data_IF_694189416760
#
_entry.id   IF_694189416760
#
_cell.length_a   1.000
_cell.length_b   1.000
_cell.length_c   1.000
_cell.angle_alpha   90.00
_cell.angle_beta   90.00
_cell.angle_gamma   90.00
#
_symmetry.space_group_name_H-M   'P 1'
#
loop_
_entity.id
_entity.type
_entity.pdbx_description
1 polymer ?
#
# COMPACT_ATOMS: atom_id res chain seq x y z
N UNK A 1 18.59 6.86 2.65
CA UNK A 1 17.48 6.93 2.41
C UNK A 1 16.86 7.41 3.17
N UNK A 2 15.41 8.16 3.30
CA UNK A 2 14.27 8.60 4.10
C UNK A 2 13.32 7.38 4.44
N UNK A 3 12.68 7.17 5.04
CA UNK A 3 11.43 6.02 5.06
C UNK A 3 10.32 7.12 5.70
N UNK A 4 9.09 7.15 4.58
CA UNK A 4 8.29 8.03 4.59
C UNK A 4 7.02 7.87 5.91
N UNK A 5 6.93 6.32 5.85
CA UNK A 5 6.16 5.12 6.87
C UNK A 5 4.31 5.87 7.03
N UNK A 6 4.31 6.89 6.10
CA UNK A 6 2.87 7.33 6.42
C UNK A 6 2.12 7.12 4.53
N UNK A 7 2.63 6.49 4.17
CA UNK A 7 2.54 6.87 2.41
C UNK A 7 0.84 5.83 2.28
N UNK A 8 -0.38 6.99 2.10
CA UNK A 8 -1.29 6.79 2.15
C UNK A 8 -2.35 7.82 0.92
N UNK A 9 -3.33 7.71 0.40
CA UNK A 9 -4.38 8.28 -0.61
C UNK A 9 -4.06 10.03 0.11
N UNK A 10 -4.47 9.96 0.87
CA UNK A 10 -4.87 11.42 1.52
C UNK A 10 -3.21 12.22 1.73
N UNK A 11 -2.26 11.44 1.43
CA UNK A 11 -0.89 11.77 1.36
C UNK A 11 -0.09 12.30 0.11
N UNK A 12 -1.32 11.77 -1.02
CA UNK A 12 -0.86 12.32 -2.51
C UNK A 12 -1.54 13.59 -3.03
N UNK A 13 -1.15 14.19 -3.23
CA UNK A 13 -1.73 15.70 -4.04
C UNK A 13 -1.42 15.84 -4.84
N UNK A 14 -2.38 16.14 -5.71
CA UNK A 14 -2.62 16.38 -6.90
C UNK A 14 -2.17 17.99 -7.74
N UNK A 15 -1.58 18.12 -8.20
CA UNK A 15 -1.82 19.61 -8.79
C UNK A 15 -2.94 19.54 -9.70
N UNK A 16 -3.14 21.12 -10.53
CA UNK A 16 -3.70 21.15 -11.09
C UNK A 16 -3.50 20.75 -12.73
N UNK A 17 -2.01 20.33 -12.96
CA UNK A 17 -1.69 19.27 -13.85
C UNK A 17 -2.22 18.17 -13.62
N UNK A 18 -2.52 17.15 -12.52
CA UNK A 18 -2.70 15.48 -12.51
C UNK A 18 -1.57 15.95 -12.14
N UNK A 19 -0.44 16.17 -11.80
CA UNK A 19 0.77 15.71 -11.54
C UNK A 19 1.03 15.11 -9.67
N UNK A 20 0.76 13.95 -9.44
CA UNK A 20 1.33 13.60 -8.08
C UNK A 20 2.36 13.77 -7.49
N UNK A 21 1.89 14.42 -5.78
CA UNK A 21 3.02 14.60 -4.90
C UNK A 21 2.54 14.01 -3.86
N UNK A 22 3.92 13.13 -3.35
CA UNK A 22 3.90 12.94 -1.83
C UNK A 22 4.05 14.36 -0.57
N UNK A 23 3.62 13.78 0.04
CA UNK A 23 3.80 15.21 1.43
C UNK A 23 3.25 14.63 2.64
N UNK A 24 3.55 14.84 3.47
CA UNK A 24 3.75 14.98 5.30
C UNK A 24 4.44 13.84 5.59
N UNK A 25 5.84 14.62 5.79
CA UNK A 25 6.84 13.35 5.71
C UNK A 25 7.01 13.90 7.58
N UNK A 26 6.24 14.29 8.21
CA UNK A 26 6.17 14.28 9.84
C UNK A 26 6.42 13.23 10.54
N UNK A 27 6.46 12.14 10.51
CA UNK A 27 6.77 10.76 11.10
C UNK A 27 7.84 9.96 10.42
N UNK A 28 8.56 10.83 9.00
CA UNK A 28 9.85 9.96 8.48
C UNK A 28 10.58 10.00 8.97
N UNK A 29 11.76 9.05 8.82
CA UNK A 29 12.77 9.08 9.85
C UNK A 29 14.19 7.89 8.74
N UNK A 30 15.36 8.12 8.98
CA UNK A 30 16.25 7.50 8.19
C UNK A 30 16.73 6.08 8.80
N UNK A 31 16.24 5.98 9.77
CA UNK A 31 16.43 4.46 10.53
C UNK A 31 14.91 3.94 11.15
N UNK A 32 15.31 2.57 11.23
CA UNK A 32 14.09 2.41 11.92
C UNK A 32 14.50 1.53 13.10
N UNK A 33 14.82 2.44 14.76
CA UNK A 33 15.25 1.44 15.20
C UNK A 33 14.31 1.98 16.54
N UNK A 34 13.45 1.15 17.37
CA UNK A 34 12.73 1.19 18.13
C UNK A 34 11.16 1.00 18.06
N UNK A 35 10.55 1.37 19.17
CA UNK A 35 8.98 0.97 18.75
C UNK A 35 8.46 1.84 18.16
N UNK A 36 8.25 1.91 16.96
CA UNK A 36 7.42 2.87 15.69
C UNK A 36 6.15 2.07 16.08
N UNK A 37 5.12 3.13 16.61
CA UNK A 37 3.59 3.52 17.46
C UNK A 37 3.09 3.86 15.95
N UNK A 38 2.44 3.28 14.62
CA UNK A 38 1.52 3.26 13.40
C UNK A 38 0.38 4.02 14.60
N UNK A 39 0.13 5.39 13.82
CA UNK A 39 -0.55 5.76 14.02
C UNK A 39 -2.55 5.32 13.66
N UNK A 40 -3.13 5.44 14.73
CA UNK A 40 -4.25 4.52 14.71
C UNK A 40 -5.48 4.60 13.16
N UNK A 41 -5.13 5.89 12.76
CA UNK A 41 -5.87 5.77 11.53
C UNK A 41 -5.07 5.59 10.15
N UNK A 42 -3.90 5.32 10.23
CA UNK A 42 -2.96 4.54 9.22
C UNK A 42 -3.08 2.70 9.06
N UNK A 43 -3.50 2.59 9.83
CA UNK A 43 -3.16 0.55 9.91
C UNK A 43 -3.35 0.13 9.02
N UNK A 44 -4.47 0.16 8.20
CA UNK A 44 -5.10 0.17 6.93
C UNK A 44 -3.49 -0.20 5.58
N UNK A 45 -2.65 0.82 5.93
CA UNK A 45 -1.39 1.51 4.50
C UNK A 45 -0.33 0.77 5.91
N UNK A 46 -0.41 -0.04 6.81
CA UNK A 46 1.10 -0.12 7.14
C UNK A 46 1.48 -1.77 6.97
N UNK A 47 2.71 -1.92 6.85
CA UNK A 47 3.32 -2.58 6.75
C UNK A 47 3.35 -3.55 8.15
N UNK A 48 3.41 -4.69 8.03
CA UNK A 48 3.10 -5.41 9.47
C UNK A 48 4.39 -5.66 10.29
N UNK A 49 5.55 -5.86 9.70
CA UNK A 49 6.56 -5.56 10.29
C UNK A 49 6.76 -4.06 11.09
N UNK A 50 6.07 -3.25 10.73
CA UNK A 50 5.70 -1.87 11.06
C UNK A 50 4.82 -1.76 12.34
N UNK A 51 3.76 -2.83 12.14
CA UNK A 51 2.93 -2.77 13.05
C UNK A 51 3.18 -3.62 14.43
N UNK A 52 4.50 -4.47 14.15
CA UNK A 52 5.33 -5.12 15.24
C UNK A 52 5.79 -4.34 15.70
N UNK A 53 6.37 -3.55 15.23
CA UNK A 53 7.78 -2.18 15.74
C UNK A 53 9.05 -3.46 15.51
N UNK A 54 9.28 -4.23 14.47
CA UNK A 54 10.41 -5.24 14.17
C UNK A 54 11.18 -3.69 13.43
N UNK A 55 12.17 -4.63 12.75
CA UNK A 55 12.80 -3.43 12.69
C UNK A 55 12.68 -3.26 10.91
N UNK A 56 13.03 -2.20 10.68
CA UNK A 56 12.13 -2.24 9.46
C UNK A 56 13.06 -1.26 8.03
N UNK A 57 13.32 -1.40 7.13
CA UNK A 57 13.83 -0.84 5.96
C UNK A 57 12.73 0.24 4.96
N UNK A 58 12.81 0.51 3.60
CA UNK A 58 12.21 0.92 2.89
C UNK A 58 10.85 0.08 2.07
N UNK A 59 11.08 -0.93 2.36
CA UNK A 59 10.10 -1.97 2.11
C UNK A 59 9.10 -1.92 2.79
N UNK A 60 8.33 -0.90 3.81
CA UNK A 60 7.49 -0.77 4.18
C UNK A 60 6.36 -0.04 3.62
N UNK A 61 7.44 1.42 3.07
CA UNK A 61 6.51 2.30 2.29
C UNK A 61 6.90 1.62 1.11
N UNK A 62 7.05 0.20 0.44
CA UNK A 62 6.54 -0.07 -0.67
C UNK A 62 5.11 -1.21 -0.94
N UNK A 63 5.17 -1.80 0.74
CA UNK A 63 4.07 -2.08 1.42
C UNK A 63 2.79 -1.11 1.11
N UNK A 64 3.04 -0.27 1.70
CA UNK A 64 1.89 0.94 1.41
C UNK A 64 1.73 1.52 0.61
N UNK A 65 2.37 1.29 -0.41
CA UNK A 65 2.57 2.20 -2.16
C UNK A 65 1.37 0.67 -2.69
N UNK A 66 1.37 -0.38 -2.17
CA UNK A 66 0.93 -1.24 -2.92
C UNK A 66 -0.45 -1.78 -2.12
N UNK A 67 -0.91 -1.15 -0.99
CA UNK A 67 -2.54 -0.90 -0.56
C UNK A 67 -3.03 0.35 -1.37
N UNK A 68 -1.69 1.24 -1.45
CA UNK A 68 -2.45 2.79 -1.95
C UNK A 68 -3.03 2.37 -3.84
N UNK A 69 -1.90 1.39 -3.90
CA UNK A 69 -2.36 0.35 -5.81
C UNK A 69 -3.52 -0.15 -5.49
N UNK A 70 -3.80 -0.52 -5.22
CA UNK A 70 -5.83 -1.22 -4.77
C UNK A 70 -6.46 -0.51 -4.14
N UNK A 71 -6.26 0.76 -3.30
CA UNK A 71 -7.40 1.63 -3.38
C UNK A 71 -7.61 2.72 -4.84
N UNK A 72 -6.73 2.62 -5.96
CA UNK A 72 -6.43 3.05 -6.80
C UNK A 72 -7.31 2.42 -7.98
N UNK A 73 -7.79 0.92 -7.43
CA UNK A 73 -8.15 -0.08 -8.09
C UNK A 73 -9.56 0.12 -8.12
N UNK A 74 -9.87 -0.10 -6.69
CA UNK A 74 -11.28 0.18 -6.45
C UNK A 74 -11.92 0.90 -6.17
N UNK A 75 -11.07 2.15 -6.49
CA UNK A 75 -11.95 3.58 -6.04
C UNK A 75 -12.56 3.48 -4.70
N UNK A 76 -12.01 2.50 -3.44
CA UNK A 76 -12.44 3.21 -2.18
C UNK A 76 -11.68 2.62 -0.99
N UNK A 77 -11.80 2.70 0.13
CA UNK A 77 -10.75 2.85 1.16
C UNK A 77 -10.49 1.04 0.89
N UNK A 78 -9.07 0.79 1.60
CA UNK A 78 -8.64 -0.27 1.92
C UNK A 78 -9.36 -1.55 2.70
N UNK A 79 -9.62 -2.58 2.38
CA UNK A 79 -10.74 -3.35 3.27
C UNK A 79 -12.08 -2.91 3.24
N UNK A 80 -12.57 -2.43 2.35
CA UNK A 80 -14.02 -2.27 2.68
C UNK A 80 -15.20 -3.42 2.35
N UNK A 81 -14.82 -3.92 2.47
CA UNK A 81 -15.13 -5.31 1.90
C UNK A 81 -15.46 -6.19 3.04
N UNK A 82 -14.52 -5.89 3.94
CA UNK A 82 -15.01 -6.60 5.60
C UNK A 82 -15.41 -5.30 6.62
N UNK A 83 -16.02 -4.22 5.77
CA UNK A 83 -16.96 -3.35 6.67
C UNK A 83 -19.05 -3.85 6.41
N UNK A 84 -19.33 -5.18 5.67
CA UNK A 84 -20.35 -5.86 5.95
C UNK A 84 -20.47 -5.95 7.45
N UNK A 85 -22.05 -6.16 7.46
CA UNK A 85 -22.28 -5.99 8.78
C UNK A 85 -22.39 -6.30 10.01
N UNK A 86 -21.59 -7.83 9.23
CA UNK A 86 -21.30 -9.10 10.66
C UNK A 86 -19.88 -8.70 11.36
N UNK A 87 -19.36 -8.08 10.14
CA UNK A 87 -17.42 -7.76 10.25
C UNK A 87 -16.70 -6.39 10.85
N UNK A 88 -17.65 -5.36 10.57
CA UNK A 88 -16.92 -4.47 10.84
C UNK A 88 -15.35 -3.96 11.14
N UNK A 89 -14.60 -4.47 10.37
CA UNK A 89 -13.05 -4.80 11.03
C UNK A 89 -12.39 -3.50 10.94
N UNK A 90 -12.64 -2.90 9.60
CA UNK A 90 -12.15 -1.36 9.63
C UNK A 90 -12.65 -0.25 10.92
N UNK A 91 -13.70 -0.38 11.50
CA UNK A 91 -13.92 0.04 12.77
C UNK A 91 -12.79 -0.45 13.99
N UNK A 92 -12.46 -1.33 13.88
CA UNK A 92 -11.88 -1.86 15.20
C UNK A 92 -10.36 -2.19 14.37
N UNK A 93 -9.61 -1.49 14.64
CA UNK A 93 -7.77 -0.75 14.40
C UNK A 93 -7.33 -2.35 15.22
N UNK A 94 -7.36 -2.60 16.35
CA UNK A 94 -6.82 -3.69 16.48
C UNK A 94 -6.91 -5.31 15.79
N UNK A 95 -8.34 -5.53 15.54
CA UNK A 95 -8.57 -6.30 14.68
C UNK A 95 -8.20 -7.04 13.46
N UNK A 96 -8.50 -5.02 12.70
CA UNK A 96 -7.60 -5.51 11.47
C UNK A 96 -6.15 -5.55 11.30
N UNK A 97 -5.25 -5.03 12.17
CA UNK A 97 -4.12 -4.84 12.68
C UNK A 97 -3.99 -6.88 12.76
N UNK A 98 -4.40 -7.47 13.44
CA UNK A 98 -4.21 -8.72 14.06
C UNK A 98 -4.54 -9.71 12.81
N UNK A 99 -5.62 -9.29 11.87
CA UNK A 99 -6.02 -10.21 10.67
C UNK A 99 -4.60 -9.74 9.75
N UNK A 100 -4.43 -9.01 9.80
CA UNK A 100 -2.95 -8.12 8.22
C UNK A 100 -1.64 -9.21 8.87
N UNK A 101 -1.76 -9.36 10.18
CA UNK A 101 -0.17 -9.83 10.96
C UNK A 101 -0.45 -11.51 10.83
N UNK A 102 -1.41 -11.89 11.55
CA UNK A 102 -1.96 -13.22 11.93
C UNK A 102 -2.41 -14.02 10.77
N UNK A 103 -3.10 -13.63 10.63
CA UNK A 103 -3.52 -14.13 9.04
C UNK A 103 -3.22 -13.99 7.63
N UNK A 104 -2.64 -13.28 7.98
CA UNK A 104 -1.57 -12.58 5.87
C UNK A 104 -3.00 -11.65 5.44
N UNK A 105 -3.70 -11.25 6.04
CA UNK A 105 -4.93 -10.42 5.08
C UNK A 105 -4.72 -9.34 4.04
N UNK A 106 -4.81 -9.17 2.89
CA UNK A 106 -4.54 -8.32 2.39
C UNK A 106 -5.61 -7.57 1.56
N UNK A 107 -5.31 -6.43 0.57
CA UNK A 107 -6.40 -5.67 0.11
C UNK A 107 -6.94 -6.70 -0.83
N UNK A 108 -8.06 -6.59 -0.93
CA UNK A 108 -8.83 -6.78 -2.42
C UNK A 108 -9.22 -5.96 -3.80
N UNK A 109 -8.84 -6.74 -4.97
CA UNK A 109 -9.26 -5.43 -6.23
C UNK A 109 -10.34 -5.90 -6.81
N UNK A 110 -10.55 -5.15 -7.36
CA UNK A 110 -11.77 -5.11 -8.61
C UNK A 110 -11.41 -6.43 -9.63
N UNK A 111 -12.59 -6.71 -9.59
CA UNK A 111 -12.12 -8.09 -10.99
C UNK A 111 -12.07 -7.52 -12.33
N UNK A 112 -12.11 -6.69 -12.27
CA UNK A 112 -11.66 -5.72 -13.87
C UNK A 112 -9.90 -5.01 -13.94
N UNK A 113 -9.63 -5.22 -12.71
CA UNK A 113 -7.87 -5.50 -12.73
C UNK A 113 -7.29 -6.02 -13.27
N UNK A 114 -6.27 -4.95 -13.83
CA UNK A 114 -5.42 -5.93 -15.16
C UNK A 114 -4.56 -6.69 -14.52
N UNK A 115 -4.27 -8.23 -15.33
CA UNK A 115 -3.00 -9.05 -14.65
C UNK A 115 -1.81 -8.43 -14.59
N UNK A 116 -1.20 -7.47 -14.82
CA UNK A 116 0.03 -7.05 -14.87
C UNK A 116 0.49 -5.71 -13.61
N UNK A 117 -1.19 -5.17 -13.50
CA UNK A 117 -1.47 -4.46 -11.74
C UNK A 117 -1.59 -5.19 -10.56
N UNK A 118 -2.13 -6.59 -10.91
CA UNK A 118 -2.27 -7.33 -9.94
C UNK A 118 -1.55 -7.98 -9.14
N UNK A 119 -0.48 -8.30 -10.18
CA UNK A 119 1.11 -8.67 -9.58
C UNK A 119 1.77 -8.11 -9.08
N UNK A 120 1.82 -7.09 -10.04
CA UNK A 120 2.64 -5.79 -9.08
C UNK A 120 2.02 -5.45 -7.53
N UNK A 121 1.20 -5.30 -7.27
CA UNK A 121 0.47 -4.92 -5.86
C UNK A 121 0.66 -6.20 -5.34
N UNK A 122 0.30 -7.15 -5.60
CA UNK A 122 0.75 -8.77 -4.64
C UNK A 122 1.86 -8.61 -4.12
N UNK A 123 2.59 -8.15 -5.06
CA UNK A 123 4.40 -8.24 -4.91
C UNK A 123 4.90 -6.95 -4.03
N UNK A 124 3.84 -6.05 -3.97
CA UNK A 124 4.26 -5.23 -3.06
C UNK A 124 3.73 -5.50 -2.01
N UNK A 125 2.86 -5.87 -1.97
CA UNK A 125 2.22 -6.21 0.10
C UNK A 125 2.61 -7.81 0.31
N UNK A 126 3.57 -7.92 -0.34
CA UNK A 126 4.28 -9.33 0.20
C UNK A 126 4.07 -9.17 1.65
N UNK A 127 3.69 -10.53 2.76
CA UNK A 127 4.79 -10.11 3.97
C UNK A 127 5.83 -10.36 4.34
N UNK A 128 6.73 -11.27 3.27
CA UNK A 128 8.04 -11.26 3.40
C UNK A 128 8.65 -9.83 2.60
N UNK A 129 9.31 -8.74 3.48
CA UNK A 129 9.73 -7.85 3.25
C UNK A 129 11.04 -7.58 1.62
N UNK A 130 11.85 -8.65 2.36
CA UNK A 130 12.89 -9.12 0.97
C UNK A 130 12.00 -9.33 -0.39
N UNK A 131 11.12 -10.14 -0.21
CA UNK A 131 9.87 -9.96 -1.88
C UNK A 131 9.64 -9.01 -2.65
N UNK A 132 9.63 -7.61 -1.85
CA UNK A 132 8.58 -6.39 -2.35
C UNK A 132 9.77 -5.93 -3.26
N UNK A 133 9.09 -5.50 -4.26
CA UNK A 133 10.35 -4.60 -5.42
C UNK A 133 10.78 -3.35 -4.19
N UNK A 134 11.61 -3.07 -5.06
CA UNK A 134 12.30 -1.81 -5.11
C UNK A 134 10.78 -0.89 -5.93
N UNK A 135 11.22 0.74 -5.02
CA UNK A 135 10.59 1.70 -5.84
C UNK A 135 10.52 2.14 -7.23
N UNK A 136 11.94 1.61 -7.48
CA UNK A 136 12.62 1.98 -9.17
C UNK A 136 11.67 0.94 -10.12
N UNK A 137 12.04 -0.57 -9.42
CA UNK A 137 11.65 -1.76 -9.98
C UNK A 137 9.17 -1.10 -9.97
N UNK A 138 9.23 -1.33 -9.09
CA UNK A 138 7.42 -0.52 -9.23
C UNK A 138 7.11 0.28 -10.59
N UNK A 139 8.48 1.40 -10.51
CA UNK A 139 8.09 2.54 -12.11
C UNK A 139 8.33 1.81 -12.86
N UNK A 140 9.86 0.97 -13.22
CA UNK A 140 9.36 0.48 -14.46
C UNK A 140 8.33 -0.49 -14.84
N UNK A 141 8.00 -1.62 -13.98
CA UNK A 141 6.73 -2.21 -13.97
C UNK A 141 5.28 -1.08 -14.45
N UNK A 142 5.09 -0.63 -13.89
CA UNK A 142 4.06 0.17 -14.31
C UNK A 142 3.98 1.07 -15.58
N UNK A 143 5.41 1.51 -15.93
CA UNK A 143 5.51 2.20 -17.56
C UNK A 143 5.21 0.79 -18.44
N UNK A 144 6.09 -0.42 -17.92
CA UNK A 144 5.86 -1.37 -18.86
C UNK A 144 4.12 -1.64 -19.04
N UNK A 145 3.68 -2.05 -18.08
CA UNK A 145 1.73 -2.48 -18.10
C UNK A 145 1.14 -0.92 -18.95
N UNK A 146 1.29 0.26 -18.58
CA UNK A 146 1.00 1.41 -19.28
C UNK A 146 1.06 1.04 -21.14
N UNK A 147 2.22 0.29 -21.41
CA UNK A 147 2.48 -0.01 -22.73
C UNK A 147 1.91 -0.88 -23.23
N UNK A 148 1.64 -1.56 -22.75
CA UNK A 148 0.20 -3.07 -23.42
C UNK A 148 -0.64 -2.58 -23.07
N UNK A 149 -1.13 -1.87 -22.45
CA UNK A 149 -2.43 -1.38 -22.28
C UNK A 149 -2.78 -0.42 -23.73
N UNK A 150 -1.54 0.88 -24.24
CA UNK A 150 -1.80 1.59 -25.32
C UNK A 150 -1.58 0.70 -26.29
N UNK A 151 -0.93 -0.76 -26.47
CA UNK A 151 -0.99 -1.75 -27.46
C UNK A 151 -2.30 -2.07 -28.09
N UNK A 152 -3.24 -2.81 -27.06
CA UNK A 152 -4.31 -3.29 -27.06
C UNK A 152 -5.39 -2.58 -27.28
N UNK A 153 -5.31 -1.05 -27.16
CA UNK A 153 -6.50 -0.09 -27.43
C UNK A 153 -5.74 0.41 -29.06
N UNK A 154 -5.29 -0.33 -29.50
CA UNK A 154 -4.71 0.21 -31.29
C UNK A 154 -5.17 -0.85 -32.30
N UNK A 155 -6.05 -1.79 -31.36
CA UNK A 155 -6.31 -3.22 -32.35
C UNK A 155 -7.93 -3.27 -32.50
#
# INVERSE_FOLDING_TARGET
>A
MVLHRDVKSRNVLLSSSLDAKLCDFGISRRKCSGNATAAAGTLSWTAPELLLGEECSEKVDIYSLGVLLSELDTCTLPYHDLNSLSERLVQHPLRLMRRIIDDGLRPQLSSDCPLPITHLIAACVSRNPKLRPSAADVGAWLVSARGERLLRKKL
#
